data_IF_900853425148
#
_entry.id   IF_900853425148
#
_cell.length_a   1.000
_cell.length_b   1.000
_cell.length_c   1.000
_cell.angle_alpha   90.00
_cell.angle_beta   90.00
_cell.angle_gamma   90.00
#
_symmetry.space_group_name_H-M   'P 1'
#
loop_
_entity.id
_entity.type
_entity.pdbx_description
1 polymer ?
#
# COMPACT_ATOMS: atom_id res chain seq x y z
N UNK A 1 16.09 -26.37 -11.01
CA UNK A 1 17.00 -25.90 -10.16
C UNK A 1 17.11 -25.06 -8.94
N UNK A 2 17.86 -25.79 -7.91
CA UNK A 2 17.56 -25.81 -6.27
C UNK A 2 17.89 -24.09 -5.95
N UNK A 3 16.90 -23.57 -5.16
CA UNK A 3 17.22 -22.52 -4.23
C UNK A 3 17.84 -22.35 -3.99
N UNK A 4 19.24 -20.88 -4.17
CA UNK A 4 20.50 -20.97 -3.26
C UNK A 4 20.27 -20.06 -1.83
N UNK A 5 19.19 -19.37 -1.91
CA UNK A 5 19.07 -18.71 -0.99
C UNK A 5 19.46 -16.97 -0.84
N UNK A 6 19.89 -16.97 -2.27
CA UNK A 6 20.37 -15.56 -2.62
C UNK A 6 19.36 -15.31 -3.84
N UNK A 7 18.99 -14.26 -4.08
CA UNK A 7 17.96 -13.38 -5.33
C UNK A 7 19.15 -13.63 -6.08
N UNK A 8 20.61 -12.48 -6.09
CA UNK A 8 21.16 -12.23 -7.24
C UNK A 8 21.85 -14.18 -7.71
N UNK A 9 21.92 -14.81 -6.86
CA UNK A 9 22.63 -16.58 -7.11
C UNK A 9 21.62 -16.84 -7.94
N UNK A 10 20.21 -16.88 -7.46
CA UNK A 10 18.97 -17.77 -8.25
C UNK A 10 18.69 -17.05 -9.31
N UNK A 11 18.79 -15.42 -9.82
CA UNK A 11 18.97 -14.92 -10.83
C UNK A 11 19.72 -15.70 -11.87
N UNK A 12 21.20 -15.18 -11.66
CA UNK A 12 22.23 -15.82 -12.65
C UNK A 12 21.65 -17.26 -12.54
N UNK A 13 21.73 -18.09 -11.72
CA UNK A 13 21.37 -19.23 -12.28
C UNK A 13 20.20 -19.81 -13.30
N UNK A 14 19.12 -18.61 -13.15
CA UNK A 14 18.08 -18.81 -13.88
C UNK A 14 18.55 -18.47 -15.33
N UNK A 15 18.66 -17.29 -15.54
CA UNK A 15 19.86 -16.73 -16.96
C UNK A 15 20.51 -17.67 -17.65
N UNK A 16 21.64 -18.32 -16.78
CA UNK A 16 22.41 -19.85 -17.51
C UNK A 16 21.29 -20.41 -17.67
N UNK A 17 20.17 -21.16 -16.77
CA UNK A 17 19.82 -22.35 -17.35
C UNK A 17 19.06 -22.10 -18.73
N UNK A 18 18.42 -20.97 -18.61
CA UNK A 18 17.35 -20.47 -20.19
C UNK A 18 18.23 -19.94 -21.15
N UNK A 19 19.22 -19.95 -21.02
CA UNK A 19 20.16 -19.30 -22.08
C UNK A 19 19.90 -17.68 -22.49
N UNK A 20 18.90 -17.01 -20.93
CA UNK A 20 18.49 -15.37 -21.78
C UNK A 20 19.71 -14.36 -21.69
N UNK A 21 19.48 -13.33 -22.71
CA UNK A 21 20.40 -12.34 -22.85
C UNK A 21 20.53 -11.40 -21.97
N UNK A 22 18.51 -11.17 -21.85
CA UNK A 22 18.12 -10.04 -21.15
C UNK A 22 17.55 -10.26 -19.82
N UNK A 23 17.36 -9.70 -18.77
CA UNK A 23 16.73 -9.81 -17.24
C UNK A 23 16.14 -8.39 -17.32
N UNK A 24 14.73 -8.22 -16.94
CA UNK A 24 13.98 -6.95 -16.81
C UNK A 24 13.33 -7.67 -15.17
N UNK A 25 13.16 -7.01 -14.30
CA UNK A 25 12.48 -6.97 -13.49
C UNK A 25 12.02 -5.37 -12.53
N UNK A 26 11.47 -5.67 -12.06
CA UNK A 26 10.74 -4.34 -10.94
C UNK A 26 11.35 -4.01 -10.15
N UNK A 27 11.61 -2.67 -9.84
CA UNK A 27 12.21 -1.73 -9.39
C UNK A 27 11.69 -1.75 -7.30
N UNK A 28 11.78 -2.39 -6.64
CA UNK A 28 12.20 -3.23 -5.17
C UNK A 28 11.41 -1.67 -4.77
N UNK A 29 10.83 -1.81 -3.84
CA UNK A 29 10.65 -0.77 -2.87
C UNK A 29 11.39 -0.41 -1.68
N UNK A 30 11.90 -1.71 -1.10
CA UNK A 30 12.90 -1.96 -0.41
C UNK A 30 14.27 -1.65 -1.07
N UNK A 31 15.08 -0.45 -0.43
CA UNK A 31 16.22 0.26 -0.96
C UNK A 31 17.51 -0.74 -0.59
N UNK A 32 17.36 -1.56 0.04
CA UNK A 32 18.91 -2.78 0.17
C UNK A 32 19.07 -3.34 -0.75
N UNK A 33 17.65 -4.09 -1.56
CA UNK A 33 17.51 -4.85 -2.67
C UNK A 33 17.34 -3.85 -3.97
N UNK A 34 17.06 -3.17 -3.69
CA UNK A 34 17.42 -2.39 -5.01
C UNK A 34 18.71 -1.56 -5.34
N UNK A 35 19.60 -1.68 -4.08
CA UNK A 35 20.81 -1.57 -3.93
C UNK A 35 21.84 -2.57 -4.72
N UNK A 36 21.33 -4.19 -4.05
CA UNK A 36 21.89 -5.02 -4.47
C UNK A 36 21.59 -5.52 -5.70
N UNK A 37 20.25 -5.55 -6.32
CA UNK A 37 20.39 -5.60 -7.52
C UNK A 37 20.62 -5.00 -8.40
N UNK A 38 20.78 -3.33 -8.58
CA UNK A 38 21.48 -2.48 -8.78
C UNK A 38 23.05 -2.70 -9.09
N UNK A 39 23.97 -3.44 -8.42
CA UNK A 39 24.97 -3.55 -7.96
C UNK A 39 25.30 -5.08 -8.85
N UNK A 40 24.32 -5.97 -8.62
CA UNK A 40 24.46 -6.92 -8.66
C UNK A 40 24.73 -6.90 -10.49
N UNK A 41 23.31 -6.59 -11.13
CA UNK A 41 23.28 -6.22 -12.56
C UNK A 41 24.25 -5.79 -13.17
N UNK A 42 25.09 -4.30 -12.65
CA UNK A 42 25.96 -4.06 -13.33
C UNK A 42 27.33 -4.78 -13.68
N UNK A 43 27.72 -6.07 -12.54
CA UNK A 43 28.73 -7.11 -13.11
C UNK A 43 27.98 -7.83 -14.05
N UNK A 44 27.08 -7.98 -14.68
CA UNK A 44 26.80 -8.86 -15.51
C UNK A 44 27.01 -9.04 -16.99
N UNK A 45 27.40 -9.88 -17.49
CA UNK A 45 27.48 -9.82 -18.95
C UNK A 45 26.42 -9.97 -19.69
N UNK A 46 25.17 -9.94 -19.59
CA UNK A 46 23.64 -9.97 -20.20
C UNK A 46 23.23 -8.15 -19.68
N UNK A 47 22.19 -8.12 -20.25
CA UNK A 47 21.22 -6.38 -20.38
C UNK A 47 20.46 -6.69 -19.13
N UNK A 48 20.76 -5.62 -17.81
CA UNK A 48 19.61 -6.00 -16.77
C UNK A 48 19.42 -4.74 -17.02
N UNK A 49 18.08 -4.77 -16.87
CA UNK A 49 17.12 -3.76 -16.59
C UNK A 49 16.33 -3.79 -15.69
N UNK A 50 15.95 -2.91 -14.91
CA UNK A 50 15.22 -2.08 -13.56
C UNK A 50 13.81 -1.39 -14.79
N UNK A 51 12.43 -2.06 -14.36
CA UNK A 51 11.37 -1.37 -14.70
C UNK A 51 10.71 -0.87 -13.73
N UNK A 52 9.85 0.27 -13.98
CA UNK A 52 8.56 1.02 -12.89
C UNK A 52 7.93 -0.29 -12.73
N UNK A 53 7.21 -0.48 -11.08
CA UNK A 53 6.29 -1.42 -10.36
C UNK A 53 4.83 -0.96 -11.16
N UNK A 54 4.79 0.74 -11.25
CA UNK A 54 3.51 1.46 -11.29
C UNK A 54 2.62 1.69 -10.45
N UNK A 55 2.94 0.98 -9.50
CA UNK A 55 2.22 1.08 -8.18
C UNK A 55 1.37 2.04 -7.65
N UNK A 56 2.72 3.40 -8.11
CA UNK A 56 2.59 4.91 -7.98
C UNK A 56 2.17 5.51 -8.77
N UNK A 57 1.33 7.05 -8.45
CA UNK A 57 1.00 7.58 -9.65
C UNK A 57 2.31 8.61 -10.38
N UNK A 58 3.38 8.25 -9.36
CA UNK A 58 4.75 9.19 -9.99
C UNK A 58 5.33 8.32 -9.82
N UNK A 59 6.94 8.54 -10.48
CA UNK A 59 8.14 7.58 -10.42
C UNK A 59 9.28 7.87 -9.61
N UNK A 60 9.92 7.18 -9.43
CA UNK A 60 11.26 7.98 -8.15
C UNK A 60 11.66 9.37 -8.23
N UNK A 61 11.92 9.65 -9.93
CA UNK A 61 12.82 10.55 -10.24
C UNK A 61 11.79 11.77 -10.40
N UNK A 62 10.26 11.62 -10.64
CA UNK A 62 9.14 12.99 -10.46
C UNK A 62 9.28 13.25 -8.96
N UNK A 63 9.18 12.07 -8.03
CA UNK A 63 9.20 12.93 -6.72
C UNK A 63 10.29 13.19 -6.49
N UNK A 64 11.60 13.31 -6.59
CA UNK A 64 12.71 14.12 -6.35
C UNK A 64 12.94 15.33 -7.39
N UNK A 65 12.33 15.19 -8.52
CA UNK A 65 11.52 16.96 -9.00
C UNK A 65 11.01 17.67 -8.61
N UNK A 66 9.96 17.11 -8.07
CA UNK A 66 8.49 18.05 -7.30
C UNK A 66 9.40 18.80 -6.12
N UNK A 67 10.13 17.94 -5.21
CA UNK A 67 10.61 18.44 -4.15
C UNK A 67 12.28 18.97 -4.11
N UNK A 68 13.00 19.17 -5.54
CA UNK A 68 14.01 19.80 -6.06
C UNK A 68 14.28 21.06 -4.95
N UNK A 69 15.21 21.53 -4.41
CA UNK A 69 15.52 22.62 -3.90
C UNK A 69 14.76 23.24 -2.90
N UNK A 70 13.57 22.21 -2.55
CA UNK A 70 13.04 22.57 -0.93
C UNK A 70 13.97 21.91 0.59
N UNK A 71 13.59 22.61 1.37
CA UNK A 71 13.60 22.74 2.99
C UNK A 71 13.35 21.19 3.20
N UNK A 72 12.00 21.65 3.06
CA UNK A 72 11.12 20.51 3.66
C UNK A 72 10.02 20.12 2.28
N UNK A 73 10.26 18.89 2.63
CA UNK A 73 8.84 17.45 1.74
C UNK A 73 7.66 18.01 2.54
N UNK A 74 6.59 19.02 2.15
CA UNK A 74 5.38 18.80 2.83
C UNK A 74 4.08 17.74 1.65
N UNK A 75 4.37 17.20 2.33
CA UNK A 75 2.98 16.17 1.37
C UNK A 75 1.74 16.87 1.32
N UNK A 76 0.96 17.88 1.94
CA UNK A 76 0.27 18.77 1.13
C UNK A 76 0.70 19.60 -0.29
N UNK A 77 1.66 20.09 -0.24
CA UNK A 77 2.19 20.33 -1.60
C UNK A 77 1.75 19.27 -2.51
N UNK A 78 2.09 18.27 -2.51
CA UNK A 78 2.26 16.85 -3.43
C UNK A 78 1.16 16.56 -3.49
N UNK A 79 0.52 16.25 -2.42
CA UNK A 79 -1.20 15.85 -2.80
C UNK A 79 -2.07 16.89 -3.82
N UNK A 80 -2.17 18.31 -3.38
CA UNK A 80 -2.18 18.94 -3.99
C UNK A 80 -2.20 19.08 -5.68
N UNK A 81 -0.91 19.14 -5.94
CA UNK A 81 -0.12 18.52 -7.11
C UNK A 81 -0.80 17.42 -8.21
N UNK A 82 -0.67 16.44 -6.96
CA UNK A 82 -1.41 15.46 -7.90
C UNK A 82 -3.10 15.26 -8.03
N UNK A 83 -3.95 15.70 -7.30
CA UNK A 83 -5.18 16.29 -7.80
C UNK A 83 -5.29 17.00 -8.81
N UNK A 84 -4.45 18.13 -8.81
CA UNK A 84 -4.74 18.67 -9.96
C UNK A 84 -3.81 17.62 -11.04
N UNK A 85 -3.24 17.55 -11.29
CA UNK A 85 -2.40 16.25 -12.49
C UNK A 85 -3.60 15.15 -12.91
N UNK A 86 -4.30 14.34 -12.01
CA UNK A 86 -5.10 14.06 -12.12
C UNK A 86 -6.67 14.21 -12.47
N UNK A 87 -7.27 15.39 -11.99
CA UNK A 87 -8.08 15.64 -11.88
C UNK A 87 -9.46 15.36 -10.44
N UNK A 88 -8.67 14.84 -9.67
CA UNK A 88 -9.39 14.47 -8.67
C UNK A 88 -9.96 15.64 -8.05
N UNK A 89 -11.32 15.33 -7.68
CA UNK A 89 -12.30 16.53 -6.47
C UNK A 89 -11.76 17.99 -7.26
N UNK A 90 -11.40 18.03 -8.21
CA UNK A 90 -11.02 19.44 -9.38
C UNK A 90 -12.03 20.08 -10.09
N UNK A 91 -12.52 21.44 -9.59
CA UNK A 91 -13.28 21.68 -10.43
C UNK A 91 -12.91 22.28 -12.23
N UNK A 92 -13.87 22.75 -13.08
CA UNK A 92 -13.54 23.12 -14.35
C UNK A 92 -12.08 24.58 -14.02
N UNK A 93 -12.51 25.27 -12.87
CA UNK A 93 -11.84 26.39 -12.91
C UNK A 93 -10.29 25.62 -12.65
N UNK A 94 -9.93 24.68 -12.18
CA UNK A 94 -8.73 23.83 -11.24
C UNK A 94 -8.60 24.04 -9.98
N UNK A 95 -10.02 24.32 -9.04
CA UNK A 95 -9.99 24.40 -7.64
C UNK A 95 -10.49 23.46 -6.82
N UNK A 96 -10.12 23.10 -6.12
CA UNK A 96 -10.49 22.05 -5.05
C UNK A 96 -12.48 22.34 -4.89
N UNK A 97 -12.79 20.47 -5.33
CA UNK A 97 -14.31 20.76 -5.19
C UNK A 97 -14.74 21.43 -3.28
N UNK A 98 -15.90 21.58 -2.74
CA UNK A 98 -16.10 21.86 -1.42
C UNK A 98 -15.08 23.09 -0.81
N UNK A 99 -14.76 23.77 -2.34
CA UNK A 99 -14.02 25.58 -1.99
C UNK A 99 -12.62 24.83 -1.07
N UNK A 100 -12.04 24.13 -0.22
CA UNK A 100 -11.14 23.84 0.65
C UNK A 100 -9.71 22.88 -0.23
N UNK A 101 -8.86 23.02 0.02
CA UNK A 101 -7.32 22.34 -0.22
C UNK A 101 -7.52 21.12 0.54
N UNK A 102 -8.01 21.64 1.98
CA UNK A 102 -7.89 20.32 3.62
C UNK A 102 -8.88 21.07 4.52
N UNK A 103 -9.32 19.98 4.94
CA UNK A 103 -10.29 19.89 6.14
C UNK A 103 -10.17 19.18 7.47
N UNK A 104 -8.75 19.28 7.43
CA UNK A 104 -8.16 19.21 9.16
C UNK A 104 -9.04 19.07 10.15
N UNK A 105 -8.89 20.64 10.32
CA UNK A 105 -10.08 21.71 11.22
C UNK A 105 -11.22 20.84 11.62
N UNK A 106 -12.09 20.16 10.72
CA UNK A 106 -13.22 19.88 11.18
C UNK A 106 -13.02 17.91 11.12
N UNK A 107 -12.26 17.27 11.05
CA UNK A 107 -11.94 16.25 11.44
C UNK A 107 -12.45 15.63 12.64
N UNK A 108 -12.51 16.66 14.14
CA UNK A 108 -11.91 16.17 15.40
C UNK A 108 -12.74 16.34 15.94
N UNK A 109 -13.90 16.47 15.62
CA UNK A 109 -15.56 16.54 16.46
C UNK A 109 -15.96 15.15 16.86
N UNK A 110 -15.58 15.63 18.36
CA UNK A 110 -16.39 14.37 19.18
C UNK A 110 -17.14 13.96 18.82
N UNK A 111 -17.55 12.45 18.69
CA UNK A 111 -18.54 11.80 18.15
C UNK A 111 -19.67 11.88 19.27
N UNK A 112 -20.75 12.02 19.38
CA UNK A 112 -22.05 12.52 20.11
C UNK A 112 -22.92 11.04 20.67
N UNK A 113 -22.56 10.25 19.77
CA UNK A 113 -23.50 8.91 19.44
C UNK A 113 -24.43 8.89 18.33
N UNK A 114 -24.44 9.70 17.51
CA UNK A 114 -25.22 9.88 16.36
C UNK A 114 -23.74 10.37 15.44
N UNK A 115 -24.01 10.10 14.16
CA UNK A 115 -25.05 8.23 13.38
C UNK A 115 -24.25 7.75 13.82
N UNK A 116 -25.57 6.40 14.37
CA UNK A 116 -25.03 5.15 14.36
C UNK A 116 -23.56 4.35 14.09
N UNK A 117 -23.02 3.58 14.64
CA UNK A 117 -22.02 3.14 14.01
C UNK A 117 -22.47 1.92 13.26
N UNK A 118 -21.54 2.03 11.95
CA UNK A 118 -22.20 1.14 10.92
C UNK A 118 -21.89 -0.41 11.37
N UNK A 119 -22.77 -1.16 11.02
CA UNK A 119 -22.94 -2.19 11.35
C UNK A 119 -20.77 -2.96 10.93
N UNK A 120 -20.38 -4.00 11.27
CA UNK A 120 -19.13 -4.75 10.64
C UNK A 120 -20.09 -5.61 9.94
N UNK A 121 -19.26 -4.98 8.45
CA UNK A 121 -19.38 -5.79 7.49
C UNK A 121 -18.34 -6.81 6.99
N UNK A 122 -17.36 -6.57 7.76
CA UNK A 122 -15.93 -7.39 7.68
C UNK A 122 -16.54 -9.35 7.15
N UNK A 123 -15.47 -9.67 6.52
CA UNK A 123 -16.45 -11.24 6.51
C UNK A 123 -15.20 -11.96 7.23
N UNK A 124 -15.84 -12.88 7.89
CA UNK A 124 -15.02 -14.09 9.01
C UNK A 124 -14.51 -15.31 8.38
N UNK A 125 -13.70 -15.71 8.25
CA UNK A 125 -12.47 -17.16 8.35
C UNK A 125 -12.37 -18.02 9.50
N UNK A 126 -12.76 -19.18 9.06
CA UNK A 126 -11.78 -20.08 10.13
C UNK A 126 -10.26 -20.13 9.58
N UNK A 127 -9.69 -20.21 10.43
CA UNK A 127 -8.48 -20.16 10.12
C UNK A 127 -7.39 -21.21 11.11
N UNK A 128 -7.79 -21.83 11.89
CA UNK A 128 -7.83 -22.40 13.52
C UNK A 128 -6.70 -23.77 12.85
N UNK A 129 -6.89 -24.53 12.04
CA UNK A 129 -6.29 -25.75 11.42
C UNK A 129 -4.99 -25.14 10.67
N UNK A 130 -5.24 -23.84 10.02
CA UNK A 130 -3.70 -22.79 9.78
C UNK A 130 -2.81 -22.51 10.73
N UNK A 131 -3.59 -22.31 11.88
CA UNK A 131 -2.82 -21.53 12.86
C UNK A 131 -2.44 -22.74 13.29
N UNK A 132 -2.79 -23.32 13.92
CA UNK A 132 -2.24 -24.94 14.54
C UNK A 132 -0.89 -25.66 13.92
N UNK A 133 -0.94 -25.65 12.06
CA UNK A 133 0.31 -25.63 11.91
C UNK A 133 1.45 -24.93 11.85
N UNK A 134 1.16 -23.49 12.05
CA UNK A 134 2.22 -22.59 12.06
C UNK A 134 2.71 -22.49 13.60
N UNK A 135 2.11 -23.12 14.51
CA UNK A 135 2.05 -23.18 15.71
C UNK A 135 3.34 -24.56 16.00
N UNK A 136 2.59 -25.95 15.85
CA UNK A 136 3.30 -26.83 15.22
C UNK A 136 4.80 -26.94 14.65
N UNK A 137 4.78 -25.97 13.87
CA UNK A 137 6.25 -25.94 13.12
C UNK A 137 6.97 -24.74 13.78
N UNK A 138 6.51 -24.61 15.27
CA UNK A 138 7.52 -23.59 16.20
C UNK A 138 8.21 -22.17 15.64
N UNK A 139 7.41 -21.46 14.54
CA UNK A 139 7.31 -20.00 13.93
C UNK A 139 7.09 -19.37 15.18
N UNK A 140 8.05 -18.36 15.37
CA UNK A 140 7.92 -16.86 16.31
C UNK A 140 7.03 -16.41 15.79
N UNK A 141 6.28 -15.95 16.31
CA UNK A 141 5.27 -15.28 15.90
C UNK A 141 5.11 -14.26 17.67
N UNK A 142 4.03 -13.22 17.72
CA UNK A 142 3.97 -12.71 18.78
C UNK A 142 2.74 -12.23 18.21
N UNK A 143 1.84 -11.54 19.76
CA UNK A 143 0.21 -11.66 19.34
C UNK A 143 -0.55 -12.51 19.65
N UNK A 144 -2.09 -12.87 19.32
CA UNK A 144 -2.68 -13.84 19.61
C UNK A 144 -4.22 -13.36 18.52
N UNK A 145 -3.94 -13.94 17.36
CA UNK A 145 -4.77 -13.68 16.56
C UNK A 145 -5.95 -14.82 16.59
N UNK A 146 -7.03 -14.15 16.56
CA UNK A 146 -8.03 -14.97 16.49
C UNK A 146 -8.39 -15.82 15.69
N UNK A 147 -8.03 -16.70 15.02
CA UNK A 147 -7.73 -17.84 14.11
C UNK A 147 -9.13 -18.42 13.33
N UNK A 148 -9.71 -18.56 15.10
CA UNK A 148 -11.14 -19.00 14.63
C UNK A 148 -12.11 -18.41 13.77
N UNK A 149 -11.96 -16.52 13.93
CA UNK A 149 -12.86 -15.81 13.43
C UNK A 149 -11.55 -14.51 13.01
N UNK A 150 -10.76 -15.09 11.64
CA UNK A 150 -10.20 -14.11 11.10
C UNK A 150 -10.87 -13.08 10.26
N UNK A 151 -11.37 -11.63 10.55
CA UNK A 151 -11.94 -10.68 10.18
C UNK A 151 -11.66 -9.67 8.84
N UNK A 152 -10.90 -10.16 7.82
CA UNK A 152 -9.86 -9.40 6.72
C UNK A 152 -10.67 -10.15 5.67
N UNK A 153 -10.61 -9.29 4.30
CA UNK A 153 -10.98 -10.24 3.16
C UNK A 153 -9.38 -10.72 3.01
N UNK A 154 -9.97 -11.62 2.30
CA UNK A 154 -8.89 -12.73 1.64
C UNK A 154 -8.58 -12.76 0.46
N UNK A 155 -9.69 -12.04 -0.22
CA UNK A 155 -9.54 -12.13 -1.59
C UNK A 155 -10.03 -10.91 -1.87
N UNK A 156 -10.03 -11.05 -3.65
CA UNK A 156 -10.58 -9.76 -4.27
C UNK A 156 -11.91 -9.31 -4.06
N UNK A 157 -12.71 -10.46 -4.22
CA UNK A 157 -14.32 -10.10 -4.45
C UNK A 157 -14.56 -9.03 -2.98
N UNK A 158 -14.14 -9.90 -1.56
CA UNK A 158 -14.69 -9.69 -0.69
C UNK A 158 -13.54 -8.31 -0.44
N UNK A 159 -12.76 -8.01 -0.85
CA UNK A 159 -12.25 -6.04 -0.65
C UNK A 159 -12.86 -5.50 -1.30
N UNK A 160 -13.38 -5.16 -2.52
CA UNK A 160 -14.45 -5.13 -3.21
C UNK A 160 -16.08 -4.45 -2.63
N UNK A 161 -16.23 -5.79 -1.98
CA UNK A 161 -17.77 -5.57 -1.48
C UNK A 161 -17.74 -4.48 -0.22
N UNK A 162 -16.45 -4.91 0.79
CA UNK A 162 -16.24 -4.08 1.87
C UNK A 162 -15.94 -2.79 1.47
N UNK A 163 -15.07 -2.50 0.58
CA UNK A 163 -14.56 -1.24 0.23
C UNK A 163 -16.37 -0.67 -0.20
N UNK A 164 -16.63 -1.30 -1.33
CA UNK A 164 -18.18 -0.53 -1.53
C UNK A 164 -18.82 -0.34 -0.36
N UNK A 165 -18.95 -1.09 0.54
CA UNK A 165 -19.73 -0.77 2.05
C UNK A 165 -19.12 0.17 2.59
N UNK A 166 -18.18 0.55 2.97
CA UNK A 166 -17.31 1.52 3.21
C UNK A 166 -17.90 3.04 2.87
N UNK A 167 -17.58 2.91 1.33
CA UNK A 167 -18.44 4.14 0.59
C UNK A 167 -19.32 4.37 0.89
N UNK A 168 -20.41 3.39 1.08
CA UNK A 168 -22.03 3.77 1.19
C UNK A 168 -22.15 4.08 2.26
N UNK A 169 -21.89 3.22 3.42
CA UNK A 169 -22.45 3.49 5.19
C UNK A 169 -21.41 4.44 5.91
N UNK A 170 -19.84 4.34 5.36
CA UNK A 170 -19.13 5.34 6.53
C UNK A 170 -18.44 6.32 6.22
N UNK A 171 -17.98 6.25 5.02
CA UNK A 171 -17.60 7.73 4.12
C UNK A 171 -18.29 8.45 4.35
N UNK A 172 -19.58 8.86 4.34
CA UNK A 172 -20.16 9.58 4.22
C UNK A 172 -20.47 10.94 5.56
N UNK A 173 -19.94 10.26 6.77
CA UNK A 173 -19.58 10.71 7.98
C UNK A 173 -18.08 10.54 8.52
N UNK A 174 -17.25 9.90 8.14
CA UNK A 174 -15.72 9.30 7.68
C UNK A 174 -15.23 10.98 8.52
N UNK A 175 -14.98 11.92 7.12
CA UNK A 175 -14.31 13.30 7.64
C UNK A 175 -14.48 13.94 8.62
N UNK A 176 -15.97 14.17 8.93
CA UNK A 176 -16.17 14.47 10.77
C UNK A 176 -15.51 13.87 12.22
N UNK A 177 -15.58 12.70 12.07
CA UNK A 177 -15.04 11.79 13.18
C UNK A 177 -13.76 10.89 13.22
N UNK A 178 -12.90 10.98 12.22
CA UNK A 178 -12.19 10.54 11.79
C UNK A 178 -10.90 10.49 13.11
N UNK A 179 -10.81 11.63 13.53
CA UNK A 179 -9.79 11.94 14.65
C UNK A 179 -10.52 11.63 15.83
N UNK A 180 -11.87 11.35 16.05
CA UNK A 180 -12.88 11.17 17.15
C UNK A 180 -12.26 10.19 18.27
N UNK A 181 -12.07 10.02 19.34
CA UNK A 181 -11.77 9.26 20.15
C UNK A 181 -12.91 8.95 21.30
N UNK A 182 -13.41 7.64 20.99
CA UNK A 182 -14.70 7.05 22.03
C UNK A 182 -14.24 5.79 22.62
N UNK A 183 -14.23 5.83 24.53
CA UNK A 183 -15.00 4.50 24.64
C UNK A 183 -15.70 3.33 24.59
N UNK A 184 -16.77 3.97 23.75
CA UNK A 184 -17.95 2.81 22.84
C UNK A 184 -16.72 2.13 22.04
N UNK A 185 -16.16 1.58 21.72
CA UNK A 185 -15.65 0.50 20.82
C UNK A 185 -16.61 -0.96 20.70
#
# INVERSE_FOLDING_TARGET
ASNRHSIPDNLAALMAHYGAERLQYQHPDEWRLDAQLRTWGALQAFDVQAVSSEHFYTTRTELAEVFKGRKQWLMEHFYRRMRQRHSVLIDEAGEPEGGQWNYDHDNRKPWPGTPELPPDARPSHDHSALWATIEAAGVQSFGNPQAAQLRWPLNRAEALGWLSHFITTTLPHFGAYEDAMSTRS
#
